data_IF_854601551745
#
_entry.id   IF_854601551745
#
_cell.length_a   1.000
_cell.length_b   1.000
_cell.length_c   1.000
_cell.angle_alpha   90.00
_cell.angle_beta   90.00
_cell.angle_gamma   90.00
#
_symmetry.space_group_name_H-M   'P 1'
#
loop_
_entity.id
_entity.type
_entity.pdbx_description
1 polymer ?
#
# COMPACT_ATOMS: atom_id res chain seq x y z
N UNK A 1 -18.40 9.85 15.99
CA UNK A 1 -18.10 9.46 14.45
C UNK A 1 -17.08 8.02 14.49
N UNK A 2 -18.09 7.11 14.32
CA UNK A 2 -17.10 5.87 14.93
C UNK A 2 -17.54 5.41 13.29
N UNK A 3 -16.92 4.80 12.47
CA UNK A 3 -17.04 3.79 11.20
C UNK A 3 -15.96 3.96 10.95
N UNK A 4 -14.84 3.41 11.23
CA UNK A 4 -13.41 2.74 10.78
C UNK A 4 -13.94 1.56 11.01
N UNK A 5 -14.89 1.06 9.83
CA UNK A 5 -15.14 -0.03 9.24
C UNK A 5 -13.85 -0.61 8.98
N UNK A 6 -13.09 -1.79 9.42
CA UNK A 6 -11.97 -2.35 9.11
C UNK A 6 -11.91 -3.02 8.13
N UNK A 7 -12.39 -2.51 6.76
CA UNK A 7 -12.60 -3.43 5.61
C UNK A 7 -11.07 -3.39 5.31
N UNK A 8 -10.75 -4.48 5.11
CA UNK A 8 -9.24 -4.84 5.03
C UNK A 8 -9.13 -4.81 3.15
N UNK A 9 -8.26 -3.32 2.87
CA UNK A 9 -8.34 -3.15 1.50
C UNK A 9 -7.67 -4.50 0.33
N UNK A 10 -7.98 -5.38 0.92
CA UNK A 10 -6.98 -6.10 0.06
C UNK A 10 -7.97 -8.05 0.60
N UNK A 11 -9.24 -7.33 0.64
CA UNK A 11 -10.45 -8.81 1.12
C UNK A 11 -10.54 -9.24 -0.07
N UNK A 12 -10.46 -8.55 -1.19
CA UNK A 12 -11.01 -9.38 -2.84
C UNK A 12 -9.85 -9.16 -3.37
N UNK A 13 -8.80 -9.59 -2.78
CA UNK A 13 -7.42 -10.08 -3.73
C UNK A 13 -7.26 -11.47 -3.05
N UNK A 14 -6.43 -13.04 -3.89
CA UNK A 14 -5.65 -13.70 -3.38
C UNK A 14 -5.10 -13.62 -2.24
N UNK A 15 -4.41 -14.15 -1.30
CA UNK A 15 -3.64 -14.25 0.02
C UNK A 15 -2.39 -13.54 -0.18
N UNK A 16 -1.72 -14.32 -1.01
CA UNK A 16 -0.38 -14.19 -1.26
C UNK A 16 -0.34 -12.76 -2.01
N UNK A 17 -1.42 -12.22 -2.75
CA UNK A 17 -1.25 -10.93 -3.35
C UNK A 17 -1.43 -9.75 -1.63
N UNK A 18 -2.63 -10.18 -1.25
CA UNK A 18 -2.75 -9.35 -0.57
C UNK A 18 -1.03 -8.77 0.64
N UNK A 19 -0.70 -10.25 0.85
CA UNK A 19 0.82 -10.37 1.83
C UNK A 19 1.67 -9.43 1.18
N UNK A 20 1.71 -9.78 -0.07
CA UNK A 20 2.85 -9.06 -1.12
C UNK A 20 2.49 -7.61 -1.14
N UNK A 21 1.30 -6.86 -0.90
CA UNK A 21 1.04 -5.25 -0.78
C UNK A 21 0.69 -4.98 0.47
N UNK A 22 1.16 -5.83 1.59
CA UNK A 22 1.21 -5.30 3.05
C UNK A 22 2.75 -4.96 3.05
N UNK A 23 3.32 -5.90 2.46
CA UNK A 23 4.96 -5.84 2.23
C UNK A 23 5.42 -4.68 1.68
N UNK A 24 4.73 -4.33 0.38
CA UNK A 24 4.97 -3.27 -0.27
C UNK A 24 4.93 -1.79 0.42
N UNK A 25 4.10 -2.18 1.13
CA UNK A 25 3.55 -0.51 1.49
C UNK A 25 4.68 -0.79 3.35
N UNK A 26 5.15 -1.60 3.37
CA UNK A 26 5.98 -1.64 4.85
C UNK A 26 7.58 -1.10 4.24
N UNK A 27 7.66 -1.41 2.91
CA UNK A 27 8.97 -1.31 2.38
C UNK A 27 8.71 0.55 1.64
N UNK A 28 7.85 0.56 1.24
CA UNK A 28 7.40 2.41 0.88
C UNK A 28 7.72 2.89 2.18
N UNK A 29 7.26 2.70 3.39
CA UNK A 29 7.34 3.47 4.48
C UNK A 29 8.63 3.31 5.26
N UNK A 30 9.26 2.24 4.93
CA UNK A 30 10.85 2.68 5.11
C UNK A 30 11.93 2.98 4.22
N UNK A 31 11.67 3.27 3.00
CA UNK A 31 12.10 3.97 2.16
C UNK A 31 13.23 2.66 1.63
N UNK A 32 12.83 2.06 1.94
CA UNK A 32 13.71 0.59 1.02
C UNK A 32 13.39 0.28 -0.36
N UNK A 33 13.19 1.36 -1.24
CA UNK A 33 12.58 0.88 -2.43
C UNK A 33 13.98 1.32 -3.37
N UNK A 34 15.05 1.71 -3.00
CA UNK A 34 16.52 1.52 -3.52
C UNK A 34 17.12 -0.11 -3.89
N UNK A 35 16.70 -0.84 -2.82
CA UNK A 35 17.18 -2.33 -3.25
C UNK A 35 16.50 -3.19 -4.02
N UNK A 36 15.17 -3.24 -3.81
CA UNK A 36 13.77 -3.76 -4.57
C UNK A 36 12.85 -2.85 -5.18
N UNK A 37 12.73 -2.65 -6.57
CA UNK A 37 12.13 -2.01 -6.96
C UNK A 37 10.75 -2.51 -7.12
N UNK A 38 9.16 -1.72 -6.83
CA UNK A 38 8.36 -2.16 -6.32
C UNK A 38 7.72 -2.26 -8.08
N UNK A 39 7.17 -3.35 -8.48
CA UNK A 39 6.33 -3.42 -9.75
C UNK A 39 5.18 -2.34 -9.89
N UNK A 40 5.35 -1.71 -11.00
CA UNK A 40 4.37 -0.37 -11.34
C UNK A 40 3.22 -0.67 -11.28
N UNK A 41 2.68 -2.16 -11.58
CA UNK A 41 0.82 -2.59 -11.21
C UNK A 41 0.72 -2.33 -10.05
N UNK A 42 1.79 -2.85 -8.83
CA UNK A 42 1.42 -2.82 -7.45
C UNK A 42 0.90 -1.45 -7.05
N UNK A 43 2.02 -0.49 -7.54
CA UNK A 43 1.66 0.84 -7.05
C UNK A 43 1.09 1.20 -7.59
N UNK A 44 0.53 1.23 -9.08
CA UNK A 44 -0.93 1.41 -9.57
C UNK A 44 -2.34 1.27 -8.74
N UNK A 45 -2.04 0.02 -8.57
CA UNK A 45 -3.13 -0.64 -7.50
C UNK A 45 -3.24 -0.07 -6.43
N UNK A 46 -1.99 -0.20 -5.25
CA UNK A 46 -2.11 0.88 -4.39
C UNK A 46 -2.65 2.16 -4.31
N UNK A 47 -2.56 3.07 -5.66
CA UNK A 47 -2.93 4.33 -5.81
C UNK A 47 -4.44 4.43 -5.91
N UNK A 48 -4.73 3.53 -7.01
CA UNK A 48 -6.13 3.48 -7.18
C UNK A 48 -6.90 3.79 -5.88
N UNK A 49 -6.55 2.30 -5.05
CA UNK A 49 -7.04 1.78 -3.52
C UNK A 49 -7.15 3.37 -2.79
N UNK A 50 -6.28 4.76 -2.97
CA UNK A 50 -5.83 6.01 -2.14
C UNK A 50 -4.95 5.52 -0.85
N UNK A 51 -4.16 4.28 -0.98
CA UNK A 51 -3.48 3.78 -0.06
C UNK A 51 -1.74 4.20 -0.28
N UNK A 52 -1.78 4.68 -1.51
CA UNK A 52 0.08 5.27 -1.41
C UNK A 52 -0.74 6.70 -2.36
N UNK A 53 0.18 7.63 -2.41
CA UNK A 53 0.02 8.93 -3.38
C UNK A 53 1.65 8.72 -4.16
N UNK A 54 1.78 8.66 -5.24
CA UNK A 54 3.03 9.29 -6.02
C UNK A 54 3.20 10.70 -6.70
N UNK A 55 4.13 11.26 -5.72
CA UNK A 55 4.53 12.25 -6.56
C UNK A 55 6.11 12.43 -6.69
N UNK A 56 6.62 13.18 -7.75
CA UNK A 56 7.53 13.07 -8.60
C UNK A 56 8.24 11.81 -9.05
N UNK A 57 7.26 10.70 -9.14
CA UNK A 57 7.70 9.33 -9.54
C UNK A 57 8.25 8.68 -7.37
N UNK A 58 7.85 9.28 -6.58
CA UNK A 58 8.24 8.85 -5.24
C UNK A 58 6.67 8.11 -4.51
N UNK A 59 7.02 6.95 -4.83
CA UNK A 59 5.51 6.60 -3.61
C UNK A 59 5.93 6.80 -2.40
N UNK A 60 4.54 7.55 -1.74
CA UNK A 60 4.59 7.56 -0.07
C UNK A 60 2.96 7.57 0.25
N UNK A 61 3.07 6.24 1.40
CA UNK A 61 2.06 5.96 2.37
C UNK A 61 0.87 7.26 2.43
N UNK A 62 -0.23 6.94 2.35
CA UNK A 62 -1.08 8.07 2.63
C UNK A 62 -1.95 7.41 4.48
N UNK A 63 -2.63 8.46 5.12
CA UNK A 63 -3.21 7.38 6.18
C UNK A 63 -3.79 6.66 6.19
N UNK A 64 -4.72 6.11 5.32
CA UNK A 64 -5.08 4.49 4.90
C UNK A 64 -3.87 3.66 4.62
N UNK A 65 -2.96 4.01 3.83
CA UNK A 65 -2.12 2.86 3.59
C UNK A 65 -1.46 2.66 5.38
N UNK A 66 -1.10 3.55 5.95
CA UNK A 66 -0.56 3.56 7.12
C UNK A 66 -1.11 2.94 8.36
N UNK A 67 -2.83 2.52 8.52
CA UNK A 67 -3.77 1.96 8.91
C UNK A 67 -3.66 0.76 8.74
N UNK A 68 -3.66 0.16 7.16
CA UNK A 68 -3.27 -0.89 6.76
C UNK A 68 -2.19 -2.11 7.04
N UNK A 69 -0.94 -1.39 7.74
CA UNK A 69 0.06 -2.03 8.38
C UNK A 69 0.04 -1.86 9.33
N UNK A 70 -0.86 -1.38 9.87
CA UNK A 70 -0.53 -1.16 11.80
C UNK A 70 -1.55 -2.15 12.38
#
# INVERSE_FOLDING_TARGET
MDAHDNDDPFADLALDKAIHLRWTLRDIKAQRLTLSPVADDDLSLLAERGLVEVSDGVPTLTDAGLDAIT
#
